data_IF_599359184926
#
_entry.id   IF_599359184926
#
_cell.length_a   1.000
_cell.length_b   1.000
_cell.length_c   1.000
_cell.angle_alpha   90.00
_cell.angle_beta   90.00
_cell.angle_gamma   90.00
#
_symmetry.space_group_name_H-M   'P 1'
#
loop_
_entity.id
_entity.type
_entity.pdbx_description
1 polymer ?
#
# COMPACT_ATOMS: atom_id res chain seq x y z
N UNK A 1 -13.24 -8.10 6.10
CA UNK A 1 -13.42 -8.07 4.57
C UNK A 1 -12.09 -7.62 3.81
N UNK A 2 -11.54 -6.54 3.86
CA UNK A 2 -10.36 -5.89 3.15
C UNK A 2 -9.28 -6.71 3.88
N UNK A 3 -9.04 -7.20 5.00
CA UNK A 3 -7.79 -7.90 5.28
C UNK A 3 -7.81 -8.98 4.83
N UNK A 4 -8.54 -9.93 4.81
CA UNK A 4 -8.37 -10.81 3.87
C UNK A 4 -8.43 -11.37 2.63
N UNK A 5 -8.94 -10.04 1.87
CA UNK A 5 -8.57 -10.18 0.59
C UNK A 5 -6.77 -9.80 0.14
N UNK A 6 -6.42 -8.92 1.17
CA UNK A 6 -4.85 -8.72 1.16
C UNK A 6 -3.80 -9.69 1.85
N UNK A 7 -4.51 -10.51 2.31
CA UNK A 7 -2.98 -11.96 2.75
C UNK A 7 -3.66 -12.54 1.93
N UNK A 8 -4.86 -12.64 1.00
CA UNK A 8 -4.64 -13.82 0.52
C UNK A 8 -4.21 -13.27 -1.04
N UNK A 9 -4.33 -12.68 -1.54
CA UNK A 9 -3.28 -11.46 -2.74
C UNK A 9 -1.59 -11.78 -2.24
N UNK A 10 -1.50 -11.47 -0.99
CA UNK A 10 0.12 -11.81 -0.59
C UNK A 10 0.53 -13.18 -1.05
N UNK A 11 -0.29 -13.83 0.01
CA UNK A 11 -0.03 -15.85 -0.75
C UNK A 11 -0.08 -16.16 -1.96
N UNK A 12 -0.40 -15.28 -2.79
CA UNK A 12 -0.42 -16.05 -4.17
C UNK A 12 0.37 -15.02 -4.94
N UNK A 13 0.97 -13.77 -4.50
CA UNK A 13 2.09 -13.64 -4.85
C UNK A 13 3.77 -14.42 -4.71
N UNK A 14 3.39 -14.79 -3.64
CA UNK A 14 4.50 -15.83 -2.84
C UNK A 14 4.49 -16.65 -4.04
N UNK A 15 3.49 -17.23 -4.56
CA UNK A 15 3.43 -18.13 -5.74
C UNK A 15 4.15 -18.35 -7.05
N UNK A 16 3.74 -16.74 -7.31
CA UNK A 16 4.17 -16.17 -8.62
C UNK A 16 5.90 -15.58 -8.45
N UNK A 17 6.12 -15.16 -7.62
CA UNK A 17 7.73 -14.68 -7.23
C UNK A 17 9.00 -15.82 -7.09
N UNK A 18 8.24 -16.54 -6.26
CA UNK A 18 9.48 -17.57 -5.58
C UNK A 18 9.85 -16.62 -4.24
N UNK A 19 9.57 -16.06 -4.06
CA UNK A 19 10.36 -14.97 -3.52
C UNK A 19 9.69 -14.43 -1.94
N UNK A 20 9.72 -15.19 -0.60
CA UNK A 20 9.51 -14.24 0.23
C UNK A 20 9.23 -13.05 1.05
N UNK A 21 10.17 -12.53 0.83
CA UNK A 21 10.78 -11.38 1.26
C UNK A 21 9.54 -9.94 0.75
N UNK A 22 9.41 -10.21 -0.36
CA UNK A 22 8.13 -9.39 -1.11
C UNK A 22 6.54 -9.65 -0.49
N UNK A 23 6.24 -10.72 -0.12
CA UNK A 23 5.23 -10.97 0.71
C UNK A 23 5.05 -10.94 2.29
N UNK A 24 6.11 -10.71 2.60
CA UNK A 24 6.17 -10.05 4.15
C UNK A 24 6.00 -8.87 4.19
N UNK A 25 6.73 -8.23 3.12
CA UNK A 25 6.59 -6.43 3.00
C UNK A 25 4.85 -6.34 2.84
N UNK A 26 4.51 -6.94 2.21
CA UNK A 26 3.27 -6.31 1.80
C UNK A 26 2.17 -6.28 2.98
N UNK A 27 2.23 -7.83 3.70
CA UNK A 27 1.29 -7.66 4.76
C UNK A 27 1.72 -6.73 6.10
N UNK A 28 2.90 -6.15 6.30
CA UNK A 28 3.57 -5.36 7.39
C UNK A 28 3.07 -4.40 6.69
N UNK A 29 3.27 -3.80 5.83
CA UNK A 29 3.35 -2.18 5.19
C UNK A 29 1.46 -2.10 5.42
N UNK A 30 0.71 -3.10 5.16
CA UNK A 30 -0.52 -3.45 5.36
C UNK A 30 -1.44 -3.20 6.48
N UNK A 31 -1.00 -3.82 7.16
CA UNK A 31 -1.48 -3.61 8.74
C UNK A 31 -0.95 -2.42 9.53
N UNK A 32 0.41 -2.01 9.06
CA UNK A 32 0.41 -0.76 9.85
C UNK A 32 -0.45 0.54 9.33
N UNK A 33 -1.13 0.76 7.83
CA UNK A 33 -1.77 1.18 7.26
C UNK A 33 -2.97 1.75 8.29
N UNK A 34 -3.75 0.08 8.05
CA UNK A 34 -4.78 -0.22 9.04
C UNK A 34 -4.89 0.51 10.15
N UNK A 35 -3.65 0.11 10.94
CA UNK A 35 -3.66 0.32 12.77
C UNK A 35 -3.98 2.02 12.57
N UNK A 36 -2.69 2.85 11.84
CA UNK A 36 -3.39 4.20 11.43
C UNK A 36 -4.32 4.47 11.14
N UNK A 37 -5.33 4.04 10.55
CA UNK A 37 -6.83 4.52 9.76
C UNK A 37 -7.69 4.43 11.27
N UNK A 38 -7.01 3.53 11.93
CA UNK A 38 -7.98 2.45 12.91
C UNK A 38 -8.22 3.74 14.10
N UNK A 39 -6.69 3.97 14.92
CA UNK A 39 -6.73 5.11 15.26
C UNK A 39 -7.46 6.17 15.33
N UNK A 40 -7.21 7.22 13.56
CA UNK A 40 -7.99 8.07 13.67
C UNK A 40 -9.53 7.88 13.33
N UNK A 41 -9.85 6.69 13.09
CA UNK A 41 -11.31 7.04 12.52
C UNK A 41 -12.00 7.04 14.11
N UNK A 42 -11.31 6.54 15.06
CA UNK A 42 -11.66 6.12 16.41
C UNK A 42 -11.88 7.28 17.59
N UNK A 43 -11.01 8.35 17.29
CA UNK A 43 -11.03 9.80 17.30
C UNK A 43 -12.01 10.19 16.82
N UNK A 44 -12.23 10.38 15.73
CA UNK A 44 -13.68 11.38 14.66
C UNK A 44 -14.96 10.61 15.20
N UNK A 45 -15.17 9.12 15.44
CA UNK A 45 -16.35 8.76 15.26
C UNK A 45 -17.55 9.48 16.49
N UNK A 46 -18.18 10.59 16.48
CA UNK A 46 -19.51 10.13 17.07
C UNK A 46 -19.97 8.85 17.39
N UNK A 47 -20.35 8.46 18.05
CA UNK A 47 -20.95 7.00 18.50
C UNK A 47 -22.30 6.93 17.96
N UNK A 48 -22.47 7.05 16.36
CA UNK A 48 -23.45 6.60 15.18
C UNK A 48 -23.58 5.38 15.03
N UNK A 49 -24.54 4.35 15.25
CA UNK A 49 -24.34 3.14 14.46
C UNK A 49 -24.59 2.62 13.40
N UNK A 50 -23.44 2.57 12.62
CA UNK A 50 -23.52 2.82 11.25
C UNK A 50 -24.30 1.36 10.62
N UNK A 51 -25.04 2.16 9.88
CA UNK A 51 -26.05 0.97 9.57
C UNK A 51 -25.05 0.40 8.07
N UNK A 52 -24.54 -0.33 8.05
CA UNK A 52 -23.81 -0.95 6.59
C UNK A 52 -25.10 -2.02 6.11
N UNK A 53 -25.66 -1.38 4.65
CA UNK A 53 -26.26 -2.13 3.79
C UNK A 53 -25.13 -3.16 3.37
N UNK A 54 -25.84 -4.39 3.07
CA UNK A 54 -24.80 -5.94 2.32
C UNK A 54 -24.65 -5.11 1.28
N UNK A 55 -22.94 -5.43 1.24
CA UNK A 55 -22.02 -4.98 0.13
C UNK A 55 -21.19 -6.23 -0.28
N UNK A 56 -21.72 -7.27 -0.94
CA UNK A 56 -21.54 -8.58 -1.37
C UNK A 56 -20.27 -8.39 -2.76
N UNK A 57 -20.14 -7.59 -3.15
CA UNK A 57 -19.36 -7.32 -4.60
C UNK A 57 -18.63 -6.69 -4.73
N UNK A 58 -17.22 -6.70 -4.02
CA UNK A 58 -15.93 -6.30 -3.91
C UNK A 58 -15.07 -7.66 -4.19
N UNK A 59 -15.49 -9.17 -3.69
CA UNK A 59 -14.66 -9.96 -3.29
C UNK A 59 -13.81 -10.95 -4.38
N UNK A 60 -14.47 -9.93 -5.70
CA UNK A 60 -13.94 -10.95 -6.89
C UNK A 60 -13.58 -10.19 -8.08
N UNK A 61 -12.27 -9.48 -7.76
CA UNK A 61 -11.40 -9.10 -8.92
C UNK A 61 -10.09 -9.32 -8.56
N UNK A 62 -9.31 -10.50 -7.94
CA UNK A 62 -8.15 -11.29 -7.75
C UNK A 62 -7.74 -12.28 -8.98
N UNK A 63 -8.18 -11.54 -10.58
CA UNK A 63 -7.55 -12.39 -11.33
C UNK A 63 -6.87 -11.43 -12.68
N UNK A 64 -5.53 -10.49 -11.70
CA UNK A 64 -4.86 -10.23 -12.32
C UNK A 64 -4.04 -11.59 -12.89
N UNK A 65 -4.38 -12.61 -13.97
CA UNK A 65 -3.66 -13.33 -14.63
C UNK A 65 -2.64 -12.62 -15.06
N UNK A 66 -1.84 -12.03 -14.85
CA UNK A 66 -0.25 -11.50 -15.35
C UNK A 66 -0.16 -12.95 -16.58
N UNK A 67 0.39 -12.62 -17.79
CA UNK A 67 0.52 -13.57 -18.61
C UNK A 67 1.92 -14.26 -17.81
N UNK A 68 1.67 -15.24 -16.83
CA UNK A 68 3.07 -16.20 -16.79
C UNK A 68 4.21 -16.14 -17.73
N UNK A 69 4.12 -15.78 -18.95
CA UNK A 69 5.37 -15.99 -19.76
C UNK A 69 5.74 -15.15 -19.78
N UNK A 70 6.34 -14.09 -19.45
CA UNK A 70 7.22 -13.09 -19.24
C UNK A 70 7.83 -13.61 -18.10
N UNK A 71 7.25 -13.95 -17.33
CA UNK A 71 8.16 -14.51 -15.53
C UNK A 71 8.95 -16.16 -16.07
N UNK A 72 8.44 -16.91 -16.85
CA UNK A 72 9.61 -18.12 -17.27
C UNK A 72 10.38 -17.80 -17.74
N UNK A 73 11.01 -16.50 -18.16
CA UNK A 73 12.18 -16.26 -19.09
C UNK A 73 13.40 -15.43 -18.35
N UNK A 74 12.68 -14.89 -16.93
CA UNK A 74 13.83 -14.68 -16.41
C UNK A 74 13.95 -15.35 -15.49
N UNK A 75 13.71 -16.72 -15.06
CA UNK A 75 14.40 -17.88 -14.32
C UNK A 75 15.85 -18.07 -15.03
N UNK A 76 16.28 -17.66 -16.49
CA UNK A 76 17.56 -17.67 -16.56
C UNK A 76 18.43 -17.06 -16.18
N UNK A 77 18.33 -15.78 -14.97
CA UNK A 77 19.10 -15.79 -14.35
C UNK A 77 19.23 -15.29 -13.00
N UNK A 78 19.29 -15.78 -11.92
CA UNK A 78 19.58 -15.51 -10.55
C UNK A 78 20.39 -14.17 -10.30
N UNK A 79 19.69 -13.27 -10.19
CA UNK A 79 19.92 -11.92 -9.36
C UNK A 79 18.92 -10.96 -9.51
N UNK A 80 18.18 -10.82 -8.27
CA UNK A 80 16.88 -9.70 -7.64
C UNK A 80 17.48 -8.34 -8.57
N UNK A 81 18.54 -7.98 -8.51
CA UNK A 81 19.06 -6.81 -8.86
C UNK A 81 18.92 -6.57 -10.34
N UNK A 82 19.04 -7.40 -11.32
CA UNK A 82 18.57 -7.16 -12.68
C UNK A 82 17.37 -7.06 -12.81
N UNK A 83 16.75 -7.55 -12.28
CA UNK A 83 14.76 -7.24 -11.77
C UNK A 83 14.51 -5.60 -11.94
N UNK A 84 15.00 -5.11 -10.91
CA UNK A 84 15.51 -3.76 -10.67
C UNK A 84 16.16 -2.31 -11.67
N UNK A 85 16.96 -3.56 -12.72
CA UNK A 85 17.64 -2.61 -13.81
C UNK A 85 17.00 -3.01 -15.02
N UNK A 86 15.70 -3.63 -15.58
CA UNK A 86 15.27 -3.72 -16.30
C UNK A 86 14.37 -1.89 -16.66
N UNK A 87 15.10 -1.91 -17.79
CA UNK A 87 14.53 -0.81 -18.73
C UNK A 87 13.04 -0.08 -17.93
N UNK A 88 11.65 -0.89 -17.86
CA UNK A 88 10.28 -0.61 -17.61
C UNK A 88 10.40 -0.57 -15.89
N UNK A 89 11.10 -1.25 -15.06
CA UNK A 89 11.24 -1.13 -13.57
C UNK A 89 11.77 0.44 -13.50
N UNK A 90 12.83 0.74 -13.95
CA UNK A 90 13.23 2.08 -13.70
C UNK A 90 12.91 3.17 -13.68
N UNK A 91 12.19 3.29 -14.96
CA UNK A 91 11.05 4.43 -15.00
C UNK A 91 9.88 4.48 -13.79
N UNK A 92 9.29 3.33 -13.57
CA UNK A 92 8.42 3.23 -12.15
C UNK A 92 9.27 3.35 -11.22
N UNK A 93 10.36 3.09 -10.42
CA UNK A 93 11.24 3.48 -9.41
C UNK A 93 11.26 5.09 -9.53
N UNK A 94 11.96 5.39 -10.71
CA UNK A 94 11.53 7.22 -10.86
C UNK A 94 10.82 7.56 -10.37
N UNK A 95 9.24 7.43 -10.77
CA UNK A 95 7.84 7.80 -10.60
C UNK A 95 7.73 7.57 -9.12
N UNK A 96 8.25 6.45 -8.41
CA UNK A 96 7.79 6.54 -7.00
C UNK A 96 8.73 7.07 -6.23
N UNK A 97 10.06 7.98 -6.97
CA UNK A 97 10.79 8.60 -5.12
C UNK A 97 10.29 9.49 -6.04
N UNK A 98 9.99 10.51 -7.00
CA UNK A 98 9.13 11.69 -7.05
C UNK A 98 7.51 12.02 -6.14
N UNK A 99 7.01 10.44 -6.31
CA UNK A 99 5.73 10.37 -5.25
C UNK A 99 6.29 10.63 -3.78
N UNK A 100 6.93 10.21 -3.86
CA UNK A 100 7.15 10.12 -1.73
C UNK A 100 7.64 11.35 -1.56
N UNK A 101 8.31 12.34 -2.30
CA UNK A 101 9.39 13.46 -2.05
C UNK A 101 7.84 14.33 -2.14
N UNK A 102 7.44 14.49 -2.62
CA UNK A 102 5.60 15.13 -3.22
C UNK A 102 5.19 15.15 -1.65
N UNK A 103 5.05 13.77 -1.66
CA UNK A 103 3.82 13.29 -0.64
C UNK A 103 4.43 13.70 1.30
N UNK A 104 5.68 13.71 1.18
CA UNK A 104 6.66 14.38 2.20
C UNK A 104 6.31 15.66 2.34
N UNK A 105 6.69 16.45 1.41
CA UNK A 105 6.96 18.19 1.02
C UNK A 105 5.12 18.46 1.78
N UNK A 106 3.84 17.74 0.87
CA UNK A 106 2.69 18.11 1.29
C UNK A 106 2.22 17.70 2.89
N UNK A 107 2.97 16.64 4.11
CA UNK A 107 3.18 16.28 5.17
C UNK A 107 3.33 17.64 5.93
N UNK A 108 4.56 17.69 5.59
CA UNK A 108 5.18 18.88 6.29
C UNK A 108 4.46 20.16 6.33
N UNK A 109 3.93 20.81 5.11
CA UNK A 109 2.84 22.11 5.04
C UNK A 109 1.67 21.67 5.32
N UNK A 110 1.03 20.24 5.70
CA UNK A 110 -0.02 20.15 6.56
C UNK A 110 0.14 20.18 8.03
N UNK A 111 1.37 19.77 8.67
CA UNK A 111 1.88 20.18 10.12
C UNK A 111 1.85 21.50 10.63
N UNK A 112 2.76 22.60 9.57
CA UNK A 112 2.75 23.90 10.16
C UNK A 112 1.56 24.69 9.63
N UNK A 113 0.49 24.42 9.41
CA UNK A 113 -0.72 25.01 9.06
C UNK A 113 -1.57 25.19 11.04
N UNK A 114 -1.29 24.29 11.84
CA UNK A 114 -1.58 24.07 13.09
C UNK A 114 -1.06 24.88 13.88
N UNK A 115 -0.90 26.32 13.70
CA UNK A 115 -0.64 27.43 14.69
C UNK A 115 -1.43 27.51 15.30
N UNK A 116 -2.04 27.46 16.44
CA UNK A 116 -3.35 27.64 16.95
C UNK A 116 -3.52 28.93 17.16
N UNK A 117 -4.33 29.68 17.69
CA UNK A 117 -4.60 31.21 18.33
C UNK A 117 -3.82 31.27 19.13
N UNK A 118 -2.39 32.48 18.81
CA UNK A 118 -1.78 32.30 20.34
C UNK A 118 -2.74 33.61 21.23
N UNK A 119 -3.32 32.34 22.15
CA UNK A 119 -3.80 32.81 23.02
C UNK A 119 -3.50 34.52 23.70
N UNK A 120 -4.41 35.63 23.22
CA UNK A 120 -3.35 36.96 23.44
C UNK A 120 -3.96 36.92 25.04
N UNK A 121 -2.50 36.95 25.81
CA UNK A 121 -3.17 37.51 27.36
C UNK A 121 -2.85 38.88 27.24
N UNK A 122 -3.82 39.55 27.52
CA UNK A 122 -3.82 40.99 28.24
C UNK A 122 -3.48 40.53 29.31
#
# INVERSE_FOLDING_TARGET
>A
FLMLSTSLVAFSSYFILGYSWYSYIMILVFLGGMLILFIYVASLASNEFLKLKSFYWVGGLTLFIIPVSDWILIKGSNSMVKVYESFPTAIVILFLVSYLLFTFIGVIKLVEIEMGPLREFS
#
